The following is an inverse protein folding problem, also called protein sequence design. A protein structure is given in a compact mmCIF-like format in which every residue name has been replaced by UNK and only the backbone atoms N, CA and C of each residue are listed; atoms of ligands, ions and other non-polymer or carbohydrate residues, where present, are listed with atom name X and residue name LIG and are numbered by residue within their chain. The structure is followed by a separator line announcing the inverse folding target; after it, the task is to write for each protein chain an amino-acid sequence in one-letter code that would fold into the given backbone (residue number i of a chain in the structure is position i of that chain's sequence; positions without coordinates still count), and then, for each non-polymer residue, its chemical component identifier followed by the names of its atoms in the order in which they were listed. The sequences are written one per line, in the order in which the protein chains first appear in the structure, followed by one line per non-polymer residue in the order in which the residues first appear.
data_IF_835990106336
#
_entry.id   IF_835990106336
#
_cell.length_a   1.000
_cell.length_b   1.000
_cell.length_c   1.000
_cell.angle_alpha   90.00
_cell.angle_beta   90.00
_cell.angle_gamma   90.00
#
_symmetry.space_group_name_H-M   'P 1'
#
loop_
_entity.id
_entity.type
_entity.pdbx_description
1 polymer ?
#
# COMPACT_ATOMS: atom_id res chain seq x y z
N UNK A 1 27.45 -9.49 -5.12
CA UNK A 1 27.98 -8.97 -3.60
C UNK A 1 26.63 -9.78 -2.36
N UNK A 2 26.84 -11.05 -1.60
CA UNK A 2 25.90 -11.45 -0.67
C UNK A 2 26.42 -10.04 0.74
N UNK A 3 25.18 -9.34 0.96
CA UNK A 3 25.24 -8.92 1.89
C UNK A 3 25.26 -9.61 3.03
N UNK A 4 25.84 -9.75 4.30
CA UNK A 4 25.43 -10.27 5.16
C UNK A 4 23.85 -9.87 6.09
N UNK A 5 22.81 -10.91 6.43
CA UNK A 5 21.75 -10.87 6.91
C UNK A 5 21.65 -9.77 8.17
N UNK A 6 22.65 -9.73 8.95
CA UNK A 6 23.14 -8.75 10.56
C UNK A 6 23.22 -7.18 9.20
N UNK A 7 23.75 -7.09 8.37
CA UNK A 7 24.10 -5.76 7.88
C UNK A 7 22.66 -5.61 7.45
N UNK A 8 21.88 -6.22 6.22
CA UNK A 8 20.55 -6.04 5.68
C UNK A 8 19.69 -5.26 6.96
N UNK A 9 19.74 -5.86 7.87
CA UNK A 9 18.66 -5.21 9.02
C UNK A 9 19.35 -4.10 9.25
N UNK A 10 20.52 -4.01 9.84
CA UNK A 10 21.22 -2.69 10.22
C UNK A 10 20.72 -1.57 9.18
N UNK A 11 20.60 -1.63 7.68
CA UNK A 11 20.46 -1.21 6.77
C UNK A 11 18.89 -0.85 7.05
N UNK A 12 18.07 -1.69 7.47
CA UNK A 12 16.46 -1.37 7.77
C UNK A 12 16.03 -0.78 8.61
N UNK A 13 17.07 -1.01 10.01
CA UNK A 13 16.89 -0.64 10.73
C UNK A 13 17.27 1.56 10.77
N UNK A 14 18.24 1.43 9.99
CA UNK A 14 18.76 2.80 9.98
C UNK A 14 17.77 3.42 8.79
N UNK A 15 17.10 2.63 7.80
CA UNK A 15 16.09 3.56 7.05
C UNK A 15 14.70 3.84 8.27
N UNK A 16 14.10 2.74 8.30
CA UNK A 16 13.00 2.67 9.22
C UNK A 16 12.70 3.55 10.92
N UNK A 17 14.21 3.83 10.87
CA UNK A 17 14.73 4.67 12.17
C UNK A 17 13.96 4.20 13.53
N UNK A 18 14.36 2.71 13.52
CA UNK A 18 14.11 1.61 14.95
C UNK A 18 15.13 0.55 14.38
N UNK A 19 15.01 0.06 15.78
CA UNK A 19 16.19 -0.68 16.42
C UNK A 19 16.02 -2.44 16.39
N UNK A 20 17.00 -2.88 16.00
CA UNK A 20 16.42 -4.75 16.27
C UNK A 20 15.15 -5.27 15.84
N UNK A 21 14.57 -4.69 14.44
CA UNK A 21 13.81 -4.98 12.76
C UNK A 21 14.26 -6.46 12.88
N UNK A 22 13.08 -7.27 13.17
CA UNK A 22 13.12 -9.34 12.59
C UNK A 22 12.97 -9.19 11.36
N UNK A 23 13.74 -9.79 10.62
CA UNK A 23 13.06 -10.46 8.83
C UNK A 23 12.28 -11.52 9.22
N UNK A 24 10.90 -11.39 8.44
CA UNK A 24 9.85 -12.51 8.53
C UNK A 24 9.98 -12.56 7.22
N UNK A 25 9.81 -12.04 6.39
CA UNK A 25 9.99 -12.85 4.66
C UNK A 25 10.87 -12.20 3.79
N UNK A 26 12.31 -12.73 3.82
CA UNK A 26 13.50 -11.74 2.83
C UNK A 26 12.70 -11.71 1.39
N UNK A 27 12.36 -13.06 0.92
CA UNK A 27 11.11 -12.93 -0.53
C UNK A 27 10.62 -12.20 -0.41
N UNK A 28 9.53 -11.41 -0.15
CA UNK A 28 8.05 -10.90 -0.10
C UNK A 28 8.94 -9.56 0.60
N UNK A 29 9.83 -9.18 1.19
CA UNK A 29 10.66 -7.79 1.91
C UNK A 29 9.61 -7.77 3.14
N UNK A 30 8.92 -8.53 4.25
CA UNK A 30 8.58 -8.38 5.44
C UNK A 30 9.26 -8.67 6.18
N UNK A 31 9.26 -7.32 7.08
CA UNK A 31 10.00 -7.19 8.33
C UNK A 31 8.98 -6.92 9.54
N UNK A 32 9.28 -7.14 10.46
CA UNK A 32 8.44 -6.57 11.96
C UNK A 32 9.83 -5.73 13.13
N UNK A 33 8.55 -5.21 13.44
CA UNK A 33 9.22 -4.58 14.92
C UNK A 33 7.81 -4.24 15.93
N UNK A 34 8.24 -5.23 17.30
CA UNK A 34 7.47 -4.92 18.68
C UNK A 34 5.85 -5.95 17.77
N UNK A 35 4.69 -4.74 17.20
CA UNK A 35 3.13 -5.70 16.80
C UNK A 35 2.95 -4.64 15.46
N UNK A 36 4.33 -4.24 15.14
CA UNK A 36 4.18 -3.19 13.25
C UNK A 36 4.89 -4.13 12.72
N UNK A 37 4.34 -4.57 11.36
CA UNK A 37 5.21 -5.19 9.93
C UNK A 37 5.10 -3.82 9.13
N UNK A 38 5.81 -4.26 8.36
CA UNK A 38 6.85 -3.46 7.54
C UNK A 38 6.46 -4.32 6.06
N UNK A 39 6.13 -4.17 4.94
CA UNK A 39 6.75 -4.66 3.60
C UNK A 39 7.47 -3.49 3.05
N UNK A 40 8.51 -4.04 2.20
CA UNK A 40 9.77 -2.83 1.34
C UNK A 40 9.28 -3.53 0.20
N UNK A 41 8.79 -2.96 -0.70
CA UNK A 41 8.62 -3.19 -2.45
C UNK A 41 10.62 -2.90 -2.87
N UNK A 42 11.22 -3.81 -2.79
CA UNK A 42 12.50 -2.95 -3.18
C UNK A 42 12.50 -2.49 -4.62
N UNK A 43 11.62 -2.97 -5.32
CA UNK A 43 11.21 -2.65 -7.37
C UNK A 43 11.10 -1.31 -7.40
N UNK A 44 10.36 -0.74 -6.49
CA UNK A 44 9.73 0.11 -6.53
C UNK A 44 10.17 1.21 -5.56
N UNK A 45 11.18 1.18 -4.57
CA UNK A 45 11.27 1.56 -3.63
C UNK A 45 10.52 2.56 -2.50
N UNK A 46 9.15 1.77 -2.16
CA UNK A 46 7.95 1.76 -0.97
C UNK A 46 7.78 1.06 0.21
N UNK A 47 7.49 1.35 1.36
CA UNK A 47 7.36 0.40 1.96
C UNK A 47 5.64 1.00 2.61
N UNK A 48 4.94 0.01 3.02
CA UNK A 48 4.04 -0.24 3.43
C UNK A 48 4.03 -0.83 5.16
N UNK A 49 3.40 0.28 6.25
CA UNK A 49 3.46 -0.64 7.09
C UNK A 49 1.71 -0.77 8.04
N UNK A 50 1.94 -1.98 8.47
CA UNK A 50 0.50 -2.37 8.62
C UNK A 50 0.70 -3.65 9.96
N UNK A 51 -0.20 -3.50 10.69
CA UNK A 51 -0.64 -4.45 12.05
C UNK A 51 0.17 -5.95 11.61
N UNK A 52 0.48 -6.18 13.10
CA UNK A 52 1.56 -7.65 12.58
C UNK A 52 0.53 -8.80 12.66
N UNK A 53 -0.93 -8.50 13.02
CA UNK A 53 -1.79 -9.80 12.77
C UNK A 53 -2.43 -10.27 11.40
N UNK A 54 -1.64 -9.31 10.44
CA UNK A 54 -1.71 -9.81 9.06
C UNK A 54 -0.94 -10.56 8.42
N UNK A 55 -1.18 -11.54 7.59
CA UNK A 55 0.06 -12.51 7.26
C UNK A 55 -0.26 -12.32 5.27
N UNK A 56 0.77 -12.45 5.05
CA UNK A 56 0.34 -12.97 3.25
C UNK A 56 -0.21 -13.38 2.62
N UNK A 57 -1.27 -13.37 2.17
CA UNK A 57 -2.45 -13.73 1.83
C UNK A 57 -2.43 -14.73 0.17
N UNK A 58 -3.24 -15.35 -0.46
CA UNK A 58 -2.53 -15.87 -1.41
C UNK A 58 -2.11 -14.92 -2.54
N UNK A 59 -1.61 -15.24 -3.78
CA UNK A 59 -0.99 -14.62 -4.60
C UNK A 59 -2.15 -14.07 -5.93
N UNK A 60 -2.23 -12.65 -5.19
CA UNK A 60 -3.05 -11.54 -5.80
C UNK A 60 -2.52 -10.83 -7.50
N UNK A 61 -3.40 -11.07 -8.19
CA UNK A 61 -3.26 -10.46 -9.77
C UNK A 61 -2.88 -8.36 -9.28
N UNK A 62 -1.83 -8.75 -8.58
CA UNK A 62 -1.02 -7.10 -8.42
C UNK A 62 0.55 -7.38 -9.13
N UNK A 63 0.78 -7.94 -9.28
CA UNK A 63 2.40 -7.90 -10.04
C UNK A 63 3.37 -7.79 -9.19
N UNK A 64 4.02 -6.40 -9.20
CA UNK A 64 5.24 -6.33 -8.44
C UNK A 64 4.58 -5.89 -6.75
N UNK A 65 3.20 -5.98 -6.63
CA UNK A 65 2.05 -5.78 -5.32
C UNK A 65 2.43 -6.90 -4.37
N UNK A 66 1.93 -6.64 -3.15
CA UNK A 66 1.23 -7.72 -2.15
C UNK A 66 -0.08 -7.68 -1.33
N UNK A 67 -0.34 -8.74 -1.49
CA UNK A 67 -1.47 -8.89 -0.18
C UNK A 67 -1.53 -9.47 0.90
N UNK A 68 -2.55 -8.59 1.79
CA UNK A 68 -2.33 -9.38 3.39
C UNK A 68 -3.54 -9.50 3.44
N UNK A 69 -3.70 -10.22 4.41
CA UNK A 69 -5.02 -10.53 5.71
C UNK A 69 -5.00 -10.96 6.59
N UNK A 70 -6.14 -10.10 7.59
CA UNK A 70 -6.04 -9.92 9.11
C UNK A 70 -6.19 -11.62 9.27
N UNK A 71 -5.91 -12.00 10.80
CA UNK A 71 -6.04 -13.38 11.81
C UNK A 71 -7.97 -13.94 10.71
N UNK A 72 -8.41 -13.35 11.21
CA UNK A 72 -10.14 -13.35 10.69
C UNK A 72 -10.85 -13.27 9.53
N UNK A 73 -9.85 -12.83 8.12
CA UNK A 73 -10.31 -12.76 7.29
C UNK A 73 -11.53 -11.53 6.63
N UNK A 74 -11.74 -10.88 7.51
CA UNK A 74 -12.54 -9.36 7.75
C UNK A 74 -11.96 -8.19 7.32
N UNK A 75 -10.73 -8.19 7.04
CA UNK A 75 -9.80 -7.30 6.45
C UNK A 75 -8.86 -7.86 5.43
N UNK A 76 -8.41 -7.19 3.83
CA UNK A 76 -8.01 -7.28 3.36
C UNK A 76 -6.82 -6.23 2.55
N UNK A 77 -5.99 -6.10 2.66
CA UNK A 77 -5.11 -4.96 2.77
C UNK A 77 -3.98 -5.08 1.15
N UNK A 78 -4.33 -4.76 0.19
CA UNK A 78 -3.80 -4.90 -1.21
C UNK A 78 -2.52 -3.47 -0.91
N UNK A 79 -1.75 -3.88 -1.83
CA UNK A 79 -0.44 -2.60 -2.00
C UNK A 79 0.10 -3.21 -3.33
N UNK A 80 0.28 -2.11 -4.31
CA UNK A 80 0.65 -1.93 -5.75
C UNK A 80 1.33 -0.88 -6.00
N UNK A 81 1.89 -0.71 -7.17
CA UNK A 81 2.56 0.12 -7.93
C UNK A 81 2.71 0.29 -9.31
N UNK A 82 3.12 1.39 -9.97
CA UNK A 82 2.64 1.28 -11.28
C UNK A 82 3.26 2.42 -11.88
N UNK A 83 4.16 2.04 -13.17
CA UNK A 83 4.94 3.04 -13.42
C UNK A 83 4.41 4.41 -14.22
N UNK A 84 3.89 5.37 -13.90
CA UNK A 84 2.55 6.48 -14.83
C UNK A 84 3.69 7.10 -15.74
N UNK A 85 5.11 6.97 -16.01
CA UNK A 85 6.05 7.92 -17.04
C UNK A 85 5.83 7.62 -18.23
N UNK A 86 5.40 6.07 -18.36
CA UNK A 86 4.97 5.44 -19.21
C UNK A 86 3.70 5.96 -20.19
N UNK A 87 2.72 6.57 -19.42
CA UNK A 87 1.84 7.38 -20.16
C UNK A 87 1.78 9.02 -19.98
N UNK A 88 2.75 9.39 -19.18
CA UNK A 88 2.46 10.69 -19.18
C UNK A 88 2.25 11.29 -20.22
N UNK A 89 2.73 11.07 -21.52
CA UNK A 89 2.80 11.48 -23.31
C UNK A 89 0.93 11.49 -23.42
N UNK A 90 0.59 10.66 -23.31
CA UNK A 90 -1.21 10.54 -23.26
C UNK A 90 -1.51 10.97 -22.31
N UNK A 91 -1.34 11.58 -21.43
CA UNK A 91 -2.54 10.98 -19.59
C UNK A 91 -1.83 12.48 -19.02
N UNK A 92 -2.33 13.44 -18.89
CA UNK A 92 -2.11 14.13 -17.24
C UNK A 92 -2.69 12.56 -16.12
N UNK A 93 -1.66 13.34 -14.88
CA UNK A 93 -1.47 12.23 -13.81
C UNK A 93 -3.54 12.41 -13.35
N UNK A 94 -4.37 13.90 -13.49
CA UNK A 94 -5.14 13.94 -12.86
C UNK A 94 -6.45 12.80 -13.82
N UNK A 95 -6.13 12.68 -15.29
CA UNK A 95 -7.27 12.02 -15.90
C UNK A 95 -6.72 10.94 -15.78
N UNK A 96 -5.05 10.29 -15.28
CA UNK A 96 -4.78 8.74 -15.29
C UNK A 96 -5.46 8.82 -13.91
N UNK A 97 -5.75 9.70 -12.99
CA UNK A 97 -6.81 9.10 -11.88
C UNK A 97 -8.20 9.02 -11.74
N UNK A 98 -8.76 9.92 -13.05
CA UNK A 98 -9.84 9.65 -12.67
C UNK A 98 -10.22 8.02 -14.16
N UNK A 99 -9.31 7.65 -14.63
CA UNK A 99 -9.49 6.50 -15.59
C UNK A 99 -9.42 5.35 -14.00
N UNK A 100 -8.20 5.38 -13.05
CA UNK A 100 -8.07 4.41 -12.79
C UNK A 100 -9.57 4.45 -11.20
N UNK A 101 -10.09 5.11 -11.01
CA UNK A 101 -11.58 5.78 -9.84
C UNK A 101 -12.34 5.20 -11.40
N UNK A 102 -12.82 5.18 -12.64
CA UNK A 102 -13.68 4.90 -13.20
C UNK A 102 -13.99 3.31 -13.24
N UNK A 103 -12.67 2.93 -13.30
CA UNK A 103 -11.91 1.44 -13.68
C UNK A 103 -13.09 1.17 -12.30
N UNK A 104 -13.03 1.49 -11.31
CA UNK A 104 -13.36 0.69 -9.67
C UNK A 104 -14.98 0.83 -9.68
N UNK A 105 -15.72 2.00 -10.81
CA UNK A 105 -16.97 1.87 -11.25
C UNK A 105 -17.66 0.36 -11.62
N UNK A 106 -16.79 1.05 -13.18
CA UNK A 106 -16.91 -0.03 -14.14
C UNK A 106 -17.04 -1.70 -13.41
N UNK A 107 -16.26 -1.80 -12.53
CA UNK A 107 -15.75 -3.29 -11.96
C UNK A 107 -17.45 -3.26 -10.79
N UNK A 108 -17.86 -2.55 -11.00
CA UNK A 108 -19.33 -1.96 -9.98
C UNK A 108 -19.18 -1.84 -8.49
N UNK A 109 -18.22 -1.30 -7.69
CA UNK A 109 -18.33 -0.54 -6.98
C UNK A 109 -18.60 0.94 -6.74
N UNK A 110 -19.27 0.72 -5.59
CA UNK A 110 -19.83 1.92 -5.38
C UNK A 110 -19.33 3.13 -4.86
N UNK A 111 -18.78 4.27 -5.35
CA UNK A 111 -17.98 5.40 -4.67
C UNK A 111 -18.68 6.11 -3.46
N UNK A 112 -18.72 6.43 -2.35
CA UNK A 112 -19.11 7.15 -0.91
C UNK A 112 -18.46 8.56 -1.04
N UNK A 113 -17.09 8.06 -1.34
CA UNK A 113 -16.12 9.40 -1.10
C UNK A 113 -14.86 9.86 -1.87
N UNK A 114 -14.87 10.91 -2.41
CA UNK A 114 -13.67 10.84 -3.74
C UNK A 114 -12.89 12.31 -3.11
N UNK A 115 -11.80 12.23 -2.77
CA UNK A 115 -10.70 13.40 -2.81
C UNK A 115 -9.51 13.39 -3.50
N UNK A 116 -9.60 14.18 -4.60
CA UNK A 116 -8.50 14.19 -5.17
C UNK A 116 -7.53 15.58 -5.16
N UNK A 117 -6.18 15.32 -4.89
CA UNK A 117 -5.40 16.51 -4.63
C UNK A 117 -4.04 16.47 -6.36
N UNK A 118 -3.42 17.65 -6.20
CA UNK A 118 -2.15 17.31 -7.39
C UNK A 118 -1.48 15.88 -7.64
N UNK A 119 -1.13 15.35 -6.81
CA UNK A 119 -0.50 14.24 -6.60
C UNK A 119 -0.72 12.62 -6.33
N UNK A 120 -2.21 12.84 -5.71
CA UNK A 120 -3.10 11.97 -5.24
C UNK A 120 -4.27 11.69 -5.22
N UNK A 121 -4.99 10.31 -5.02
CA UNK A 121 -6.34 10.45 -4.88
C UNK A 121 -6.45 9.84 -3.77
N UNK A 122 -7.80 9.63 -2.74
CA UNK A 122 -8.04 9.03 -1.95
C UNK A 122 -9.88 8.77 -1.85
N UNK A 123 -10.39 7.40 -2.25
CA UNK A 123 -11.67 6.79 -2.51
C UNK A 123 -12.33 5.80 -1.51
N UNK A 124 -13.50 6.26 -0.83
CA UNK A 124 -13.87 5.13 -0.20
C UNK A 124 -15.15 4.63 -0.56
N UNK A 125 -15.41 3.70 -0.55
CA UNK A 125 -16.85 2.77 -1.00
C UNK A 125 -17.38 1.66 -0.09
N UNK A 126 -18.38 0.68 -1.58
CA UNK A 126 -18.44 -0.48 -1.00
C UNK A 126 -18.46 -1.15 -2.53
N UNK A 127 -17.41 -2.45 -2.30
CA UNK A 127 -17.60 -3.34 -3.69
C UNK A 127 -18.68 -3.66 -4.07
N UNK A 128 -18.87 -4.05 -5.07
CA UNK A 128 -20.08 -5.06 -5.61
C UNK A 128 -20.59 -6.22 -4.31
N UNK A 129 -19.48 -7.14 -3.63
CA UNK A 129 -20.06 -7.91 -3.19
C UNK A 129 -20.53 -7.23 -1.60
N UNK A 130 -20.62 -5.88 -1.44
CA UNK A 130 -21.33 -5.05 -0.35
C UNK A 130 -19.99 -5.09 0.84
N UNK A 131 -18.33 -5.18 0.60
CA UNK A 131 -17.77 -4.60 1.68
C UNK A 131 -17.66 -3.73 1.36
N UNK A 132 -17.32 -3.48 2.61
CA UNK A 132 -16.43 -1.49 2.63
C UNK A 132 -15.15 -1.50 1.99
N UNK A 133 -14.93 -0.44 1.21
CA UNK A 133 -13.24 -0.39 0.95
C UNK A 133 -12.85 1.48 1.25
N UNK A 134 -11.32 1.33 1.28
CA UNK A 134 -10.80 2.25 1.37
C UNK A 134 -9.40 1.90 0.57
N UNK A 135 -9.11 3.20 -0.77
CA UNK A 135 -8.07 3.29 -1.84
C UNK A 135 -7.76 4.26 -1.53
N UNK A 136 -6.11 4.53 -1.47
CA UNK A 136 -5.10 5.45 -1.74
C UNK A 136 -3.98 5.14 -2.74
N UNK A 137 -4.12 6.61 -3.78
CA UNK A 137 -2.72 6.59 -4.56
C UNK A 137 -2.35 7.55 -4.39
N UNK A 138 -1.03 7.51 -4.51
CA UNK A 138 -0.09 8.48 -4.32
C UNK A 138 1.32 8.47 -5.64
N UNK A 139 1.05 9.62 -6.31
CA UNK A 139 2.33 9.82 -7.24
C UNK A 139 3.74 10.14 -6.31
N UNK A 140 4.96 9.68 -7.10
CA UNK A 140 5.85 9.91 -6.43
C UNK A 140 7.19 9.54 -7.70
N UNK A 141 8.24 10.42 -7.16
CA UNK A 141 9.59 9.92 -7.90
C UNK A 141 10.15 9.06 -7.48
N UNK A 142 10.43 7.77 -8.30
CA UNK A 142 11.81 6.58 -7.44
C UNK A 142 12.41 6.48 -8.75
N UNK A 143 13.96 6.17 -8.18
CA UNK A 143 14.93 5.81 -9.20
C UNK A 143 14.98 6.93 -10.65
N UNK A 144 14.63 8.14 -10.82
CA UNK A 144 13.83 8.82 -11.89
C UNK A 144 13.06 8.92 -12.09
N UNK A 145 11.84 7.67 -11.61
CA UNK A 145 10.99 7.00 -12.69
C UNK A 145 9.63 7.53 -11.61
N UNK A 146 8.50 8.24 -12.10
CA UNK A 146 7.28 8.30 -11.72
C UNK A 146 6.45 7.39 -11.91
N UNK A 147 5.72 6.94 -10.18
CA UNK A 147 5.03 6.11 -10.55
C UNK A 147 4.24 6.46 -9.36
N UNK A 148 2.96 5.40 -9.57
CA UNK A 148 1.80 5.62 -8.37
C UNK A 148 1.64 4.54 -7.83
N UNK A 149 1.95 4.49 -6.25
CA UNK A 149 1.73 3.56 -5.22
C UNK A 149 0.20 3.91 -4.72
N UNK A 150 -0.32 2.51 -5.03
CA UNK A 150 -1.52 2.31 -4.55
C UNK A 150 -1.65 1.23 -3.47
N UNK A 151 -2.65 1.59 -2.45
CA UNK A 151 -2.95 1.01 -1.34
C UNK A 151 -4.85 0.85 -1.06
N UNK A 152 -5.26 -0.26 -1.16
CA UNK A 152 -5.97 -0.93 -0.84
C UNK A 152 -6.74 -1.65 0.00
N UNK A 153 -7.79 -1.23 1.00
CA UNK A 153 -8.10 -2.00 2.38
C UNK A 153 -9.86 -2.08 1.87
N UNK A 154 -10.11 -3.17 2.03
CA UNK A 154 -11.21 -4.04 1.81
C UNK A 154 -11.98 -4.97 2.39
N UNK A 155 -12.82 -4.41 3.58
CA UNK A 155 -13.20 -5.05 4.96
C UNK A 155 -14.58 -5.43 5.07
N UNK A 156 -15.06 -5.87 6.11
CA UNK A 156 -16.65 -5.84 6.72
C UNK A 156 -16.46 -4.71 7.42
N UNK A 157 -18.01 -4.37 7.57
CA UNK A 157 -18.11 -3.49 8.86
C UNK A 157 -17.92 -3.11 10.13
N UNK A 158 -18.30 -4.56 10.29
CA UNK A 158 -17.78 -4.70 11.74
C UNK A 158 -16.27 -5.05 11.73
N UNK A 159 -15.41 -4.36 10.76
CA UNK A 159 -13.98 -4.28 10.73
C UNK A 159 -13.04 -2.64 10.87
N UNK A 160 -14.64 -1.58 10.65
CA UNK A 160 -14.07 -0.56 10.24
C UNK A 160 -13.84 0.70 11.33
N UNK A 161 -13.79 0.36 12.63
CA UNK A 161 -13.05 1.18 13.57
C UNK A 161 -11.07 1.19 13.31
N UNK A 162 -11.13 -0.65 13.52
CA UNK A 162 -9.65 -1.01 13.47
C UNK A 162 -9.01 -0.53 11.85
N UNK A 163 -9.91 -0.56 10.82
CA UNK A 163 -9.34 -0.08 9.54
C UNK A 163 -9.38 1.47 9.36
N UNK A 164 -10.09 2.05 10.40
CA UNK A 164 -9.53 4.00 10.66
C UNK A 164 -8.65 3.67 11.32
N UNK A 165 -8.16 3.45 12.44
CA UNK A 165 -7.02 3.24 12.70
C UNK A 165 -5.98 2.96 11.65
N UNK A 166 -5.53 1.94 11.07
CA UNK A 166 -4.83 1.47 10.47
C UNK A 166 -4.39 2.59 9.27
N UNK A 167 -5.33 3.33 8.82
CA UNK A 167 -5.30 4.46 7.92
C UNK A 167 -4.56 5.53 8.53
N UNK A 168 -4.97 5.97 10.12
CA UNK A 168 -4.59 7.19 10.31
C UNK A 168 -2.91 7.07 10.74
N UNK A 169 -3.09 5.28 11.60
CA UNK A 169 -1.45 5.59 12.24
C UNK A 169 -0.47 4.89 10.94
N UNK A 170 -0.79 4.25 10.27
CA UNK A 170 0.10 3.45 9.60
C UNK A 170 0.04 3.65 7.58
N UNK A 171 -0.96 4.35 7.59
CA UNK A 171 -1.38 4.95 5.98
C UNK A 171 -0.72 5.63 5.79
N UNK A 172 -1.64 6.58 6.51
CA UNK A 172 -1.39 8.48 6.56
C UNK A 172 0.27 9.04 7.00
N UNK A 173 0.63 8.44 8.31
CA UNK A 173 1.66 8.58 8.65
C UNK A 173 2.87 8.14 7.87
N UNK A 174 2.69 7.00 7.36
CA UNK A 174 4.25 6.33 6.59
C UNK A 174 4.16 7.07 5.32
N UNK A 175 3.16 7.33 4.05
CA UNK A 175 3.34 7.74 3.40
C UNK A 175 3.66 9.17 2.94
N UNK A 176 3.59 9.61 4.13
CA UNK A 176 4.17 11.34 4.76
C UNK A 176 5.73 11.38 4.42
N UNK A 177 6.29 10.34 5.39
CA UNK A 177 7.71 10.21 5.20
C UNK A 177 8.48 9.88 4.51
N UNK A 178 7.75 9.56 3.06
CA UNK A 178 8.27 8.94 1.94
C UNK A 178 8.47 10.16 0.82
N UNK A 179 7.76 11.05 1.15
CA UNK A 179 7.52 12.15 -0.18
C UNK A 179 8.55 13.33 0.76
N UNK A 180 9.68 13.02 1.23
CA UNK A 180 11.36 13.32 1.85
C UNK A 180 12.12 13.06 1.24
#
# INVERSE_FOLDING_TARGET
MKISEAKHLQWVDSLLGVKDVKLIDYRNGIYQYDDTRFYWNRTFDYFLVYPSNFTHGEESDLGNGNHFVNEDSTICLNVYATYFDVFKDDYSLHEWFDIMIDTEVEQGNRIVKKDITDHSYTIEGNTKSGRCFYSKATCKKTYERDIIVTVKLEYTDSAKEQVEYIINKDINSFLSNLLK
#
